data_IF_695846114259
#
_entry.id   IF_695846114259
#
_cell.length_a   1.000
_cell.length_b   1.000
_cell.length_c   1.000
_cell.angle_alpha   90.00
_cell.angle_beta   90.00
_cell.angle_gamma   90.00
#
_symmetry.space_group_name_H-M   'P 1'
#
loop_
_entity.id
_entity.type
_entity.pdbx_description
1 polymer ?
#
# COMPACT_ATOMS: atom_id res chain seq x y z
N UNK A 1 -10.48 -19.79 -1.07
CA UNK A 1 -9.78 -18.75 -1.53
C UNK A 1 -8.68 -18.91 -2.66
N UNK A 2 -7.66 -19.62 -1.95
CA UNK A 2 -6.43 -19.18 -2.88
C UNK A 2 -6.73 -20.51 -4.34
N UNK A 3 -7.28 -21.67 -3.83
CA UNK A 3 -7.46 -22.68 -4.81
C UNK A 3 -8.82 -22.32 -5.99
N UNK A 4 -9.24 -21.18 -5.57
CA UNK A 4 -10.11 -20.99 -6.74
C UNK A 4 -9.46 -19.86 -7.63
N UNK A 5 -8.30 -19.43 -6.77
CA UNK A 5 -7.59 -17.86 -7.80
C UNK A 5 -6.87 -18.59 -8.66
N UNK A 6 -6.52 -19.34 -8.29
CA UNK A 6 -5.52 -20.89 -9.13
C UNK A 6 -5.84 -20.81 -10.70
N UNK A 7 -4.76 -20.20 -11.96
CA UNK A 7 -3.11 -19.99 -11.87
C UNK A 7 -2.89 -18.78 -11.58
N UNK A 8 -4.29 -17.87 -11.00
CA UNK A 8 -3.54 -16.12 -10.82
C UNK A 8 -2.54 -15.77 -9.99
N UNK A 9 -1.70 -15.11 -9.45
CA UNK A 9 -0.95 -14.77 -8.41
C UNK A 9 -1.94 -14.13 -7.39
N UNK A 10 -2.16 -13.88 -5.92
CA UNK A 10 -2.54 -13.52 -5.17
C UNK A 10 -1.55 -13.27 -4.14
N UNK A 11 -2.09 -11.53 -3.50
CA UNK A 11 -1.95 -10.82 -2.97
C UNK A 11 -2.56 -10.96 -1.41
N UNK A 12 -1.71 -10.89 -0.11
CA UNK A 12 -2.99 -10.85 1.16
C UNK A 12 -2.74 -9.85 1.42
N UNK A 13 -3.77 -8.81 1.81
CA UNK A 13 -3.90 -7.57 1.41
C UNK A 13 -3.55 -6.95 3.13
N UNK A 14 -4.03 -5.32 3.35
CA UNK A 14 -3.38 -4.82 4.56
C UNK A 14 -5.34 -5.79 5.86
N UNK A 15 -4.77 -6.86 5.52
CA UNK A 15 -5.72 -7.41 6.85
C UNK A 15 -4.78 -8.00 7.72
N UNK A 16 -3.10 -7.95 7.19
CA UNK A 16 -2.53 -8.65 7.60
C UNK A 16 -1.79 -7.52 8.76
N UNK A 17 -1.89 -6.09 8.44
CA UNK A 17 -1.69 -5.18 9.65
C UNK A 17 -2.32 -5.37 11.17
N UNK A 18 -3.60 -6.22 11.12
CA UNK A 18 -4.68 -6.25 12.04
C UNK A 18 -4.35 -7.53 12.62
N UNK A 19 -3.12 -8.37 12.45
CA UNK A 19 -3.20 -9.69 13.56
C UNK A 19 -2.35 -9.24 14.43
N UNK A 20 -2.86 -10.41 15.34
CA UNK A 20 -1.85 -10.85 16.88
C UNK A 20 -0.12 -10.94 16.98
N UNK A 21 -0.11 -12.02 15.89
CA UNK A 21 1.57 -12.09 15.42
C UNK A 21 1.85 -12.06 14.42
N UNK A 22 2.72 -11.08 13.84
CA UNK A 22 2.48 -11.22 12.21
C UNK A 22 3.58 -12.12 11.62
N UNK A 23 4.52 -12.69 12.65
CA UNK A 23 5.57 -13.33 12.24
C UNK A 23 5.21 -14.90 12.22
N UNK A 24 4.35 -15.24 12.91
CA UNK A 24 3.18 -16.53 12.80
C UNK A 24 2.40 -16.87 11.47
N UNK A 25 1.73 -14.93 11.80
CA UNK A 25 0.89 -14.81 10.44
C UNK A 25 1.68 -14.94 8.92
N UNK A 26 2.78 -14.41 8.78
CA UNK A 26 3.37 -14.99 7.49
C UNK A 26 3.96 -15.89 6.92
N UNK A 27 4.28 -16.55 8.48
CA UNK A 27 4.47 -18.20 7.98
C UNK A 27 3.31 -18.99 7.35
N UNK A 28 2.37 -18.99 8.00
CA UNK A 28 1.12 -19.27 7.55
C UNK A 28 0.85 -18.63 5.91
N UNK A 29 0.59 -17.48 5.97
CA UNK A 29 0.65 -17.23 4.32
C UNK A 29 1.62 -17.62 3.21
N UNK A 30 2.78 -17.71 3.93
CA UNK A 30 4.13 -18.99 2.80
C UNK A 30 3.42 -20.53 2.68
N UNK A 31 3.11 -20.94 3.65
CA UNK A 31 2.78 -22.34 3.42
C UNK A 31 0.90 -22.31 3.18
N UNK A 32 0.16 -21.28 2.93
CA UNK A 32 -1.03 -21.06 2.41
C UNK A 32 -0.86 -21.12 0.60
N UNK A 33 0.75 -20.58 0.21
CA UNK A 33 1.28 -20.33 -1.12
C UNK A 33 0.66 -19.01 -1.71
N UNK A 34 0.80 -17.95 -0.64
CA UNK A 34 0.39 -16.08 -1.09
C UNK A 34 1.82 -15.64 -1.77
N UNK A 35 1.84 -15.21 -2.64
CA UNK A 35 2.60 -14.69 -3.68
C UNK A 35 3.49 -13.12 -2.84
N UNK A 36 2.39 -12.73 -2.15
CA UNK A 36 2.67 -11.61 -1.52
C UNK A 36 1.69 -10.84 -0.51
N UNK A 37 2.83 -10.35 0.23
CA UNK A 37 1.92 -9.71 1.30
C UNK A 37 2.33 -8.30 1.48
N UNK A 38 0.84 -7.19 1.67
CA UNK A 38 0.95 -6.23 1.80
C UNK A 38 0.59 -5.40 3.18
N UNK A 39 1.29 -4.61 3.57
CA UNK A 39 1.70 -4.55 5.47
C UNK A 39 2.19 -3.17 5.06
N UNK A 40 1.78 -2.11 5.85
CA UNK A 40 2.17 -1.10 6.40
C UNK A 40 3.35 -1.39 8.00
N UNK A 41 3.68 -2.69 8.23
CA UNK A 41 4.49 -2.90 9.55
C UNK A 41 3.33 -3.04 10.74
N UNK A 42 2.03 -3.70 10.70
CA UNK A 42 1.14 -3.40 12.05
C UNK A 42 1.36 -2.35 12.18
N UNK A 43 1.35 -0.71 11.34
CA UNK A 43 1.19 0.96 11.97
C UNK A 43 0.58 1.15 11.20
N UNK A 44 -0.08 2.82 11.29
CA UNK A 44 -0.46 3.96 10.58
C UNK A 44 0.22 3.78 9.44
N UNK A 45 1.21 3.72 9.07
CA UNK A 45 1.69 3.97 7.98
C UNK A 45 3.52 3.04 7.65
N UNK A 46 3.27 2.76 6.05
CA UNK A 46 4.76 2.15 6.27
C UNK A 46 6.49 2.90 7.08
N UNK A 47 5.79 3.52 7.06
CA UNK A 47 7.25 4.44 7.47
C UNK A 47 7.19 4.00 8.81
N UNK A 48 6.02 4.12 9.71
CA UNK A 48 6.20 4.04 11.36
C UNK A 48 6.51 2.61 11.34
N UNK A 49 5.72 1.60 10.42
CA UNK A 49 6.02 0.11 10.74
C UNK A 49 7.38 -0.48 10.38
N UNK A 50 8.07 0.01 9.66
CA UNK A 50 9.01 0.04 8.86
C UNK A 50 10.06 -0.95 9.40
N UNK A 51 10.26 -0.84 10.88
CA UNK A 51 11.15 -2.01 11.71
C UNK A 51 11.05 -3.05 11.40
N UNK A 52 9.22 -3.20 11.80
CA UNK A 52 9.02 -4.67 11.53
C UNK A 52 8.48 -5.45 9.97
N UNK A 53 8.84 -4.41 8.94
CA UNK A 53 8.81 -4.23 7.56
C UNK A 53 10.27 -5.38 7.25
N UNK A 54 11.18 -4.66 7.59
CA UNK A 54 12.55 -4.96 7.57
C UNK A 54 12.75 -6.75 8.05
N UNK A 55 11.95 -6.83 9.18
CA UNK A 55 11.72 -7.97 9.76
C UNK A 55 11.36 -9.17 8.98
N UNK A 56 10.21 -8.83 8.82
CA UNK A 56 9.21 -9.84 7.71
C UNK A 56 9.92 -9.93 6.22
N UNK A 57 10.76 -8.83 5.72
CA UNK A 57 11.32 -9.19 4.90
C UNK A 57 12.72 -10.29 5.05
N UNK A 58 13.26 -10.17 5.76
CA UNK A 58 14.33 -10.47 6.05
C UNK A 58 13.58 -12.03 7.21
N UNK A 59 12.73 -12.53 7.61
CA UNK A 59 11.84 -13.74 7.82
C UNK A 59 11.89 -14.42 6.41
N UNK A 60 11.05 -13.66 5.84
CA UNK A 60 10.25 -14.20 4.57
C UNK A 60 11.58 -15.13 3.58
N UNK A 61 12.67 -14.76 3.22
CA UNK A 61 14.12 -15.07 2.55
C UNK A 61 13.30 -15.69 1.12
N UNK A 62 12.69 -14.17 0.42
CA UNK A 62 12.22 -14.70 -0.93
C UNK A 62 11.03 -15.45 -1.50
N UNK A 63 10.60 -16.29 0.19
CA UNK A 63 9.35 -17.26 -0.13
C UNK A 63 8.22 -16.56 -0.59
N UNK A 64 7.91 -15.48 0.17
CA UNK A 64 7.00 -14.16 0.06
C UNK A 64 7.80 -13.22 -0.41
N UNK A 65 6.73 -12.31 -1.23
CA UNK A 65 7.23 -11.01 -1.66
C UNK A 65 6.51 -10.03 -0.41
N UNK A 66 7.71 -9.35 0.29
CA UNK A 66 6.60 -8.19 1.92
C UNK A 66 6.70 -6.92 0.69
N UNK A 67 5.36 -6.32 0.74
CA UNK A 67 5.07 -5.62 -0.57
C UNK A 67 4.74 -4.27 0.84
N UNK A 68 5.76 -3.37 1.36
CA UNK A 68 5.54 -2.11 2.24
C UNK A 68 4.45 -1.30 1.42
N UNK A 69 3.47 -1.01 2.15
CA UNK A 69 2.05 -0.09 1.62
C UNK A 69 1.46 0.76 3.11
N UNK A 70 0.61 1.76 2.65
CA UNK A 70 0.35 2.92 3.93
C UNK A 70 0.83 3.61 3.94
N UNK A 71 0.57 4.85 2.96
CA UNK A 71 0.92 6.32 3.37
C UNK A 71 2.27 6.80 2.36
N UNK A 72 2.83 5.62 1.38
CA UNK A 72 3.87 6.03 0.79
C UNK A 72 3.76 7.23 -0.62
N UNK A 73 4.45 7.86 -0.37
CA UNK A 73 5.09 9.38 -1.02
C UNK A 73 6.15 9.58 -1.91
N UNK A 74 6.65 10.17 -2.62
CA UNK A 74 7.49 10.65 -3.31
C UNK A 74 8.48 11.49 -2.10
N UNK A 75 8.27 11.65 -0.69
CA UNK A 75 9.16 12.11 0.19
C UNK A 75 9.38 11.38 1.21
N UNK A 76 9.10 9.83 1.08
CA UNK A 76 9.28 8.82 2.06
C UNK A 76 9.70 7.37 1.25
N UNK A 77 9.19 6.92 -0.03
CA UNK A 77 9.80 5.94 -0.48
C UNK A 77 11.33 5.58 -0.69
N UNK A 78 12.26 6.50 -0.80
CA UNK A 78 13.47 5.98 -0.96
C UNK A 78 13.88 5.65 0.74
N UNK A 79 13.86 6.07 1.93
CA UNK A 79 13.61 5.82 3.47
C UNK A 79 12.52 4.12 3.65
N UNK A 80 11.82 4.14 3.09
CA UNK A 80 11.10 2.84 2.96
C UNK A 80 12.19 1.99 2.33
N UNK A 81 12.23 2.24 1.21
CA UNK A 81 13.35 0.37 0.22
C UNK A 81 14.50 0.35 0.98
N UNK A 82 15.08 1.51 1.24
CA UNK A 82 16.58 1.30 1.71
C UNK A 82 16.73 0.58 3.01
N UNK A 83 15.27 0.88 3.71
CA UNK A 83 15.05 0.40 5.08
C UNK A 83 14.33 -0.97 5.48
N UNK A 84 13.75 -1.46 4.73
CA UNK A 84 13.47 -2.45 4.06
C UNK A 84 14.06 -3.58 3.32
N UNK A 85 14.52 -3.08 2.54
CA UNK A 85 15.18 -3.53 1.31
C UNK A 85 13.93 -4.08 0.40
N UNK A 86 13.04 -4.14 0.42
CA UNK A 86 11.76 -4.45 0.05
C UNK A 86 11.92 -4.23 -1.95
N UNK A 87 12.15 -5.04 -2.78
CA UNK A 87 11.97 -5.18 -4.03
C UNK A 87 10.54 -4.50 -4.39
N UNK A 88 9.44 -4.44 -4.16
CA UNK A 88 7.93 -4.45 -4.62
C UNK A 88 7.36 -2.77 -3.61
N UNK A 89 6.55 -2.40 -3.98
CA UNK A 89 5.96 -1.62 -2.93
C UNK A 89 4.62 -0.66 -3.23
N UNK A 90 3.73 -0.18 -2.77
CA UNK A 90 2.50 -0.06 -2.88
C UNK A 90 1.93 1.84 -2.41
N UNK A 91 1.90 2.21 -3.52
CA UNK A 91 1.15 3.30 -3.21
C UNK A 91 -0.23 3.96 -3.76
N UNK A 92 -0.63 4.77 -3.31
CA UNK A 92 -2.06 5.59 -4.07
C UNK A 92 -1.67 6.54 -5.22
N UNK A 93 -0.67 7.39 -5.48
CA UNK A 93 -0.20 8.29 -6.06
C UNK A 93 -1.62 9.69 -6.16
N UNK A 94 -2.38 9.59 -5.69
CA UNK A 94 -3.35 10.43 -6.01
C UNK A 94 -3.08 11.66 -6.40
N UNK A 95 -4.27 12.77 -6.71
CA UNK A 95 -4.02 13.55 -6.89
C UNK A 95 -5.72 14.03 -6.73
N UNK A 96 -6.18 15.23 -6.31
CA UNK A 96 -7.35 15.84 -6.06
C UNK A 96 -7.87 16.87 -6.82
N UNK A 97 -8.73 16.39 -7.53
CA UNK A 97 -8.97 17.31 -8.98
C UNK A 97 -10.54 17.70 -8.49
N UNK A 98 -11.00 19.03 -9.07
CA UNK A 98 -12.20 19.73 -9.15
C UNK A 98 -13.08 19.08 -10.10
N UNK A 99 -14.65 19.07 -10.06
CA UNK A 99 -15.35 18.57 -10.68
C UNK A 99 -15.87 19.47 -11.93
N UNK A 100 -16.00 19.22 -13.31
CA UNK A 100 -16.11 19.55 -14.41
C UNK A 100 -17.60 20.24 -14.33
N UNK A 101 -18.33 19.71 -13.53
CA UNK A 101 -19.52 20.40 -12.96
C UNK A 101 -19.27 22.00 -12.65
N UNK A 102 -20.45 23.10 -13.48
CA UNK A 102 -20.37 24.21 -13.81
C UNK A 102 -21.19 24.98 -12.56
N UNK A 103 -22.49 24.18 -12.63
CA UNK A 103 -23.40 24.11 -11.49
C UNK A 103 -22.74 23.16 -9.84
N UNK A 104 -23.10 23.83 -9.11
CA UNK A 104 -23.09 23.04 -7.87
C UNK A 104 -24.18 23.83 -6.71
N UNK A 105 -24.78 22.69 -5.85
CA UNK A 105 -25.74 22.89 -4.72
C UNK A 105 -24.55 22.54 -3.61
N UNK A 106 -24.77 23.54 -3.02
CA UNK A 106 -23.72 23.29 -1.79
C UNK A 106 -24.48 22.30 -0.03
N UNK A 107 -25.74 22.86 -0.55
CA UNK A 107 -26.91 22.29 0.35
C UNK A 107 -26.79 20.74 0.61
N UNK A 108 -26.17 20.04 -0.31
CA UNK A 108 -26.91 18.29 -0.28
C UNK A 108 -25.60 17.88 0.35
N UNK A 109 -25.75 16.70 0.93
CA UNK A 109 -24.52 16.00 0.89
C UNK A 109 -24.75 14.40 0.57
N UNK A 110 -24.40 14.06 0.06
CA UNK A 110 -24.53 12.12 -0.49
C UNK A 110 -24.25 11.39 0.62
N UNK A 111 -23.30 11.45 1.26
CA UNK A 111 -21.89 10.58 1.96
C UNK A 111 -22.37 10.95 3.51
N UNK A 112 -21.79 10.32 4.54
CA UNK A 112 -21.22 10.62 5.51
C UNK A 112 -20.90 11.76 5.82
N UNK A 113 -21.73 12.60 7.47
CA UNK A 113 -21.60 13.73 7.64
C UNK A 113 -20.25 14.70 7.81
N UNK A 114 -19.69 15.67 7.39
CA UNK A 114 -18.01 15.37 7.06
C UNK A 114 -17.36 15.35 6.02
N UNK A 115 -17.96 14.63 5.27
CA UNK A 115 -17.25 13.97 4.05
C UNK A 115 -16.23 14.82 3.29
N UNK A 116 -15.36 15.01 2.36
CA UNK A 116 -14.86 15.26 1.40
C UNK A 116 -15.57 16.02 0.17
N UNK A 117 -15.33 17.00 -0.10
CA UNK A 117 -16.38 17.95 -0.97
C UNK A 117 -17.09 16.90 -1.90
N UNK A 118 -18.35 16.95 -2.49
CA UNK A 118 -19.10 16.37 -3.72
C UNK A 118 -18.24 16.73 -4.76
N UNK A 119 -17.68 17.56 -4.98
CA UNK A 119 -17.10 18.19 -6.14
C UNK A 119 -15.78 17.65 -6.28
N UNK A 120 -15.37 17.00 -5.62
CA UNK A 120 -14.00 16.49 -5.75
C UNK A 120 -13.60 15.02 -6.50
N UNK A 121 -13.01 15.18 -6.97
CA UNK A 121 -12.43 13.45 -7.58
C UNK A 121 -10.86 13.24 -7.09
N UNK A 122 -10.82 11.81 -6.70
CA UNK A 122 -9.20 11.57 -6.50
C UNK A 122 -8.65 11.04 -7.65
N UNK A 123 -8.13 11.60 -8.17
CA UNK A 123 -7.34 10.43 -9.48
C UNK A 123 -5.69 10.25 -9.19
N UNK A 124 -5.35 9.04 -10.04
CA UNK A 124 -4.30 8.67 -9.77
C UNK A 124 -2.88 9.86 -10.75
N UNK A 125 -2.28 10.68 -9.86
CA UNK A 125 -1.50 11.56 -11.25
C UNK A 125 -0.31 11.42 -11.42
N UNK A 126 -0.07 11.28 -12.94
CA UNK A 126 0.40 10.71 -13.44
C UNK A 126 2.04 11.45 -13.32
N UNK A 127 2.12 12.73 -12.55
CA UNK A 127 3.70 13.22 -12.58
C UNK A 127 4.33 12.89 -11.35
N UNK A 128 3.57 12.32 -10.37
CA UNK A 128 3.10 11.51 -8.88
C UNK A 128 4.05 10.27 -9.10
N UNK A 129 3.27 8.87 -9.92
CA UNK A 129 3.68 8.24 -10.22
C UNK A 129 5.06 8.14 -11.31
N UNK A 130 5.71 9.48 -11.83
CA UNK A 130 6.71 9.56 -12.58
C UNK A 130 7.91 9.66 -11.47
N UNK A 131 7.76 10.40 -10.61
CA UNK A 131 8.69 10.79 -9.30
C UNK A 131 9.13 9.48 -8.74
N UNK A 132 7.83 8.56 -8.52
CA UNK A 132 8.43 7.42 -7.56
C UNK A 132 8.80 6.63 -8.11
N UNK A 133 8.67 6.13 -9.33
CA UNK A 133 9.44 5.32 -10.36
C UNK A 133 10.72 6.25 -10.61
N UNK A 134 11.02 7.16 -10.72
CA UNK A 134 12.13 7.60 -10.82
C UNK A 134 13.09 7.41 -9.60
N UNK A 135 12.76 7.42 -8.11
CA UNK A 135 13.15 7.38 -7.02
C UNK A 135 13.18 5.92 -7.05
N UNK A 136 12.36 5.15 -7.57
CA UNK A 136 12.80 3.56 -7.29
C UNK A 136 13.66 3.30 -8.11
N UNK A 137 14.32 3.80 -9.30
CA UNK A 137 15.19 3.71 -10.18
C UNK A 137 16.47 3.68 -9.64
N UNK A 138 16.65 4.51 -9.36
CA UNK A 138 18.01 5.22 -8.46
C UNK A 138 18.42 4.00 -7.06
N UNK A 139 17.39 3.05 -6.55
CA UNK A 139 17.72 2.55 -5.25
C UNK A 139 17.82 0.81 -5.78
N UNK A 140 16.89 0.60 -6.22
CA UNK A 140 16.42 -0.88 -6.89
C UNK A 140 17.50 -0.92 -7.94
#
# INVERSE_FOLDING_TARGET
>A
IAAVCRPLPVTFHRAFDMVHDPLVALETLISLGFERVLTSGCDSSALEGLSLIKRLAEQAKGRIVVVPGGGITERNLQRILEGSGASEFHCSARSVRDSGMKFRNPNVAMGASFSAPEYSIKVADVAKVRTLNAIAKNIL
#
